data_IF_102196066642
#
_entry.id   IF_102196066642
#
_cell.length_a   1.000
_cell.length_b   1.000
_cell.length_c   1.000
_cell.angle_alpha   90.00
_cell.angle_beta   90.00
_cell.angle_gamma   90.00
#
_symmetry.space_group_name_H-M   'P 1'
#
loop_
_entity.id
_entity.type
_entity.pdbx_description
1 polymer ?
#
# COMPACT_ATOMS: atom_id res chain seq x y z
N UNK A 1 -22.88 -6.59 22.37
CA UNK A 1 -21.68 -5.21 22.20
C UNK A 1 -21.39 -4.99 20.51
N UNK A 2 -21.98 -4.00 20.09
CA UNK A 2 -21.83 -3.20 18.87
C UNK A 2 -20.42 -2.43 18.99
N UNK A 3 -19.57 -3.56 18.44
CA UNK A 3 -18.02 -2.50 18.20
C UNK A 3 -18.49 -1.39 16.61
N UNK A 4 -18.92 -0.40 17.01
CA UNK A 4 -19.04 0.53 16.14
C UNK A 4 -17.85 1.08 16.16
N UNK A 5 -17.04 0.66 14.87
CA UNK A 5 -15.51 1.17 14.26
C UNK A 5 -16.07 2.83 13.80
N UNK A 6 -15.24 3.75 14.01
CA UNK A 6 -15.21 5.07 13.57
C UNK A 6 -15.11 4.71 12.25
N UNK A 7 -15.72 6.11 11.32
CA UNK A 7 -15.79 6.36 10.22
C UNK A 7 -14.64 6.08 9.43
N UNK A 8 -13.34 6.64 9.99
CA UNK A 8 -12.09 6.33 9.34
C UNK A 8 -11.42 4.99 9.88
N UNK A 9 -11.74 4.24 10.56
CA UNK A 9 -11.54 3.17 10.96
C UNK A 9 -11.38 2.05 9.60
N UNK A 10 -9.90 1.53 9.41
CA UNK A 10 -10.01 0.46 8.40
C UNK A 10 -10.05 -0.60 8.52
N UNK A 11 -11.25 -1.04 8.64
CA UNK A 11 -12.24 -2.66 8.71
C UNK A 11 -11.94 -3.32 7.24
N UNK A 12 -12.46 -2.73 6.63
CA UNK A 12 -13.39 -4.10 5.45
C UNK A 12 -12.31 -4.38 4.20
N UNK A 13 -12.09 -5.77 4.38
CA UNK A 13 -10.92 -5.79 2.92
C UNK A 13 -11.94 -5.42 1.49
N UNK A 14 -10.55 -5.41 0.70
CA UNK A 14 -11.26 -5.31 -0.73
C UNK A 14 -12.60 -6.20 -1.43
N UNK A 15 -12.04 -7.64 -0.87
CA UNK A 15 -13.18 -8.56 -1.10
C UNK A 15 -14.45 -7.75 -0.41
N UNK A 16 -14.60 -7.59 0.47
CA UNK A 16 -16.11 -7.05 1.69
C UNK A 16 -16.19 -5.83 0.78
N UNK A 17 -15.48 -4.66 0.32
CA UNK A 17 -15.80 -3.52 0.06
C UNK A 17 -16.31 -3.50 -1.61
N UNK A 18 -15.56 -4.62 -2.09
CA UNK A 18 -16.53 -4.82 -3.36
C UNK A 18 -17.93 -5.62 -3.70
N UNK A 19 -17.67 -6.26 -2.75
CA UNK A 19 -19.32 -6.83 -2.23
C UNK A 19 -20.64 -5.88 -1.73
N UNK A 20 -20.02 -4.99 -1.03
CA UNK A 20 -20.90 -3.35 -0.53
C UNK A 20 -21.32 -2.44 -0.96
N UNK A 21 -20.25 -2.34 -2.69
CA UNK A 21 -20.28 -1.10 -3.62
C UNK A 21 -20.94 -2.38 -4.49
N UNK A 22 -21.24 -3.44 -4.57
CA UNK A 22 -21.57 -4.20 -6.21
C UNK A 22 -20.78 -4.40 -7.25
N UNK A 23 -19.31 -3.85 -6.97
CA UNK A 23 -18.47 -3.94 -8.00
C UNK A 23 -17.63 -5.36 -8.05
N UNK A 24 -16.39 -5.05 -8.96
CA UNK A 24 -15.60 -6.33 -8.65
C UNK A 24 -14.21 -6.14 -8.04
N UNK A 25 -13.30 -6.88 -7.41
CA UNK A 25 -12.47 -6.53 -6.68
C UNK A 25 -10.85 -6.06 -7.90
N UNK A 26 -11.22 -6.58 -8.69
CA UNK A 26 -10.60 -5.83 -9.85
C UNK A 26 -10.16 -4.77 -10.17
N UNK A 27 -11.66 -4.25 -10.54
CA UNK A 27 -12.00 -2.99 -10.25
C UNK A 27 -11.59 -1.74 -9.70
N UNK A 28 -12.09 -2.02 -8.23
CA UNK A 28 -11.03 -1.66 -6.86
C UNK A 28 -9.64 -1.26 -7.15
N UNK A 29 -9.15 -2.37 -7.19
CA UNK A 29 -7.50 -2.17 -7.60
C UNK A 29 -6.95 -1.63 -9.26
N UNK A 30 -8.00 -1.58 -9.83
CA UNK A 30 -7.71 -0.36 -10.89
C UNK A 30 -8.22 1.08 -10.60
N UNK A 31 -8.72 1.37 -9.57
CA UNK A 31 -9.13 2.20 -8.68
C UNK A 31 -8.14 2.99 -7.97
N UNK A 32 -7.63 1.73 -7.40
CA UNK A 32 -6.56 2.09 -7.23
C UNK A 32 -4.82 2.30 -7.04
N UNK A 33 -4.39 1.49 -8.38
CA UNK A 33 -3.55 1.89 -9.54
C UNK A 33 -3.77 3.41 -10.04
N UNK A 34 -4.49 3.40 -10.69
CA UNK A 34 -4.88 5.09 -10.88
C UNK A 34 -4.44 6.50 -9.59
N UNK A 35 -4.15 5.77 -8.66
CA UNK A 35 -4.26 6.78 -7.24
C UNK A 35 -5.15 7.32 -7.04
N UNK A 36 -6.79 6.94 -7.18
CA UNK A 36 -7.99 7.44 -6.63
C UNK A 36 -8.08 7.48 -5.32
N UNK A 37 -7.22 6.41 -4.80
CA UNK A 37 -7.29 6.19 -3.58
C UNK A 37 -6.42 5.64 -2.64
N UNK A 38 -5.91 5.69 -1.36
CA UNK A 38 -4.73 5.08 -0.82
C UNK A 38 -5.05 4.48 0.27
N UNK A 39 -5.53 2.71 0.51
CA UNK A 39 -5.96 2.29 1.20
C UNK A 39 -4.95 1.88 2.19
N UNK A 40 -5.25 1.62 3.55
CA UNK A 40 -4.37 1.87 4.43
C UNK A 40 -3.60 0.00 4.41
N UNK A 41 -2.76 -0.04 5.09
CA UNK A 41 -1.59 -1.35 5.04
C UNK A 41 -1.52 -1.61 6.06
N UNK A 42 -2.02 -2.75 6.64
CA UNK A 42 -1.36 -3.67 7.69
C UNK A 42 -0.26 -3.89 7.59
N UNK A 43 0.58 -4.15 8.93
CA UNK A 43 1.89 -5.14 9.14
C UNK A 43 1.82 -6.35 8.52
N UNK A 44 0.79 -7.04 8.57
CA UNK A 44 0.50 -8.30 7.27
C UNK A 44 0.29 -7.59 5.74
N UNK A 45 0.92 -6.40 5.33
CA UNK A 45 0.70 -6.41 3.99
C UNK A 45 -1.26 -6.28 3.13
N UNK A 46 -2.18 -6.58 4.30
CA UNK A 46 -3.45 -6.28 3.62
C UNK A 46 -3.84 -5.16 3.97
N UNK A 47 -4.03 -4.82 2.65
CA UNK A 47 -5.62 -3.54 2.11
C UNK A 47 -6.69 -3.16 3.01
N UNK A 48 -6.88 -2.36 3.63
CA UNK A 48 -7.80 -2.42 4.60
C UNK A 48 -8.85 -0.78 4.28
N UNK A 49 -9.93 -0.96 3.80
CA UNK A 49 -10.53 0.59 3.75
C UNK A 49 -11.20 0.41 4.88
N UNK A 50 -11.85 2.01 5.29
CA UNK A 50 -12.49 2.84 5.81
C UNK A 50 -13.74 2.49 5.48
N UNK A 51 -14.92 3.11 6.13
CA UNK A 51 -16.10 3.58 5.87
C UNK A 51 -15.89 5.04 4.69
N UNK A 52 -15.93 5.87 5.14
CA UNK A 52 -14.96 7.37 4.33
C UNK A 52 -14.23 6.54 2.91
N UNK A 53 -13.43 5.65 3.08
CA UNK A 53 -12.82 5.02 1.86
C UNK A 53 -13.95 4.35 1.36
N UNK A 54 -15.10 3.73 0.99
CA UNK A 54 -16.48 3.01 0.93
C UNK A 54 -16.98 4.29 0.00
N UNK A 55 -17.01 5.52 1.21
CA UNK A 55 -18.05 6.63 0.47
C UNK A 55 -17.40 7.31 -0.63
N UNK A 56 -15.88 7.44 -0.83
CA UNK A 56 -14.98 7.71 -1.80
C UNK A 56 -14.72 6.98 -3.43
N UNK A 57 -15.09 6.01 -2.86
CA UNK A 57 -15.49 4.34 -3.79
C UNK A 57 -16.33 4.51 -4.39
N UNK A 58 -17.80 5.05 -4.03
CA UNK A 58 -18.80 4.70 -4.35
C UNK A 58 -18.80 6.11 -5.36
N UNK A 59 -18.66 7.15 -5.09
CA UNK A 59 -18.30 8.44 -5.61
C UNK A 59 -17.60 8.28 -6.86
N UNK A 60 -16.41 7.30 -7.07
CA UNK A 60 -15.49 7.09 -7.76
C UNK A 60 -15.86 6.67 -9.15
N UNK A 61 -16.88 5.45 -8.23
CA UNK A 61 -17.81 4.12 -8.94
C UNK A 61 -18.75 5.26 -10.13
N UNK A 62 -19.75 6.42 -9.31
CA UNK A 62 -20.43 6.76 -10.36
C UNK A 62 -20.13 7.74 -11.28
N UNK A 63 -18.91 8.18 -10.86
CA UNK A 63 -18.28 9.04 -12.11
C UNK A 63 -17.60 8.47 -13.19
N UNK A 64 -17.04 7.51 -12.54
CA UNK A 64 -16.23 6.30 -13.92
C UNK A 64 -17.34 5.84 -14.59
N UNK A 65 -18.60 5.43 -14.12
CA UNK A 65 -19.52 4.44 -14.55
C UNK A 65 -20.47 4.86 -15.30
N UNK A 66 -20.98 5.88 -14.60
CA UNK A 66 -22.16 6.02 -15.19
C UNK A 66 -22.16 7.69 -15.49
N UNK A 67 -21.04 8.31 -15.59
CA UNK A 67 -20.66 9.81 -16.53
C UNK A 67 -19.31 9.67 -17.43
N UNK A 68 -18.92 8.44 -17.60
CA UNK A 68 -17.80 8.46 -18.28
C UNK A 68 -17.06 9.11 -18.28
N UNK A 69 -16.25 9.29 -16.94
CA UNK A 69 -15.27 10.73 -16.68
C UNK A 69 -13.97 9.39 -16.32
N UNK A 70 -13.13 10.13 -17.66
CA UNK A 70 -11.52 8.98 -17.69
C UNK A 70 -10.78 9.45 -15.93
N UNK A 71 -10.56 8.62 -15.30
CA UNK A 71 -9.83 8.47 -14.07
C UNK A 71 -8.88 9.63 -13.62
N UNK A 72 -8.50 10.78 -14.73
CA UNK A 72 -7.55 11.72 -14.63
C UNK A 72 -8.92 12.94 -14.15
N UNK A 73 -9.77 12.95 -15.12
CA UNK A 73 -10.74 14.03 -15.15
C UNK A 73 -11.50 13.54 -13.34
N UNK A 74 -11.77 12.74 -12.77
CA UNK A 74 -12.28 12.06 -11.90
C UNK A 74 -11.16 12.77 -10.50
N UNK A 75 -9.94 12.04 -10.81
CA UNK A 75 -8.95 13.15 -9.57
C UNK A 75 -8.99 14.61 -9.20
N UNK A 76 -9.70 15.14 -10.69
CA UNK A 76 -9.45 16.66 -10.40
C UNK A 76 -10.65 17.34 -9.85
N UNK A 77 -12.28 16.37 -9.83
CA UNK A 77 -13.16 16.61 -9.58
C UNK A 77 -13.08 15.78 -8.19
N UNK A 78 -12.37 14.99 -7.76
CA UNK A 78 -12.62 14.48 -6.13
C UNK A 78 -11.87 15.62 -5.06
N UNK A 79 -10.58 16.40 -6.17
CA UNK A 79 -9.44 17.33 -5.54
C UNK A 79 -10.54 18.69 -5.72
N UNK A 80 -11.13 18.60 -5.88
CA UNK A 80 -11.92 20.10 -5.82
C UNK A 80 -12.84 19.91 -4.98
N UNK A 81 -13.50 18.62 -4.72
CA UNK A 81 -14.82 18.24 -3.88
C UNK A 81 -14.18 18.62 -2.39
N UNK A 82 -13.09 17.77 -2.31
CA UNK A 82 -12.07 17.76 -1.14
C UNK A 82 -11.78 19.56 -1.02
N UNK A 83 -11.23 20.12 -1.79
CA UNK A 83 -10.91 21.32 -1.40
C UNK A 83 -11.44 22.41 -0.67
N UNK A 84 -13.12 22.23 -0.61
CA UNK A 84 -14.14 23.17 -0.15
C UNK A 84 -14.04 22.49 1.65
N UNK A 85 -13.54 21.01 1.86
CA UNK A 85 -13.49 20.79 3.17
C UNK A 85 -11.99 21.09 3.98
N UNK A 86 -11.28 21.63 4.08
CA UNK A 86 -9.89 22.02 4.91
C UNK A 86 -10.55 21.71 6.60
N UNK A 87 -10.60 20.66 6.50
CA UNK A 87 -10.86 20.26 8.49
C UNK A 87 -10.27 18.38 7.95
N UNK A 88 -8.99 17.80 8.11
CA UNK A 88 -8.67 16.74 8.58
C UNK A 88 -7.63 15.92 7.89
N UNK A 89 -6.38 16.38 8.16
CA UNK A 89 -5.17 15.53 8.42
C UNK A 89 -5.46 14.01 9.12
N UNK A 90 -5.55 13.34 8.64
CA UNK A 90 -5.34 11.69 8.67
C UNK A 90 -3.87 11.34 8.11
N UNK A 91 -2.89 11.95 8.55
CA UNK A 91 -1.88 11.46 8.78
C UNK A 91 -1.93 10.78 10.53
N UNK A 92 -2.36 9.68 11.10
CA UNK A 92 -1.56 8.98 12.21
C UNK A 92 -2.33 7.76 12.03
N UNK A 93 -1.36 6.68 12.18
CA UNK A 93 -0.44 6.63 13.57
C UNK A 93 1.08 5.65 13.01
N UNK A 94 2.03 5.94 13.63
CA UNK A 94 3.17 5.12 13.67
C UNK A 94 3.50 4.38 14.23
N UNK A 95 4.53 3.32 14.18
CA UNK A 95 5.13 2.33 14.66
C UNK A 95 5.20 2.50 16.26
N UNK A 96 4.44 1.64 17.18
CA UNK A 96 4.40 1.88 17.92
C UNK A 96 4.53 -0.37 18.50
N UNK A 97 5.84 -0.44 18.88
CA UNK A 97 6.08 -1.35 19.84
C UNK A 97 7.70 -1.72 19.25
N UNK A 98 8.49 -1.19 20.77
CA UNK A 98 9.68 -1.49 21.33
C UNK A 98 9.99 -2.37 21.78
N UNK A 99 9.88 -3.61 21.05
CA UNK A 99 10.65 -4.49 22.35
C UNK A 99 12.22 -5.45 21.49
N UNK A 100 13.25 -4.65 22.64
CA UNK A 100 14.71 -5.46 22.17
C UNK A 100 15.17 -6.53 21.91
N UNK A 101 16.06 -6.68 20.75
CA UNK A 101 17.05 -7.55 21.05
C UNK A 101 18.20 -6.77 20.27
N UNK A 102 19.19 -7.10 21.59
CA UNK A 102 20.57 -6.70 21.80
C UNK A 102 21.31 -7.46 20.24
N UNK A 103 21.99 -6.23 20.22
CA UNK A 103 23.33 -6.69 19.05
C UNK A 103 24.13 -6.14 20.00
N UNK A 104 25.03 -7.39 20.24
CA UNK A 104 26.31 -6.98 21.18
C UNK A 104 27.21 -6.59 20.12
N UNK A 105 28.68 -6.36 20.48
CA UNK A 105 30.02 -5.45 20.24
C UNK A 105 30.44 -5.72 19.06
N UNK A 106 30.78 -4.70 18.64
CA UNK A 106 32.02 -4.31 17.61
C UNK A 106 33.45 -4.96 17.79
N UNK A 107 34.26 -5.64 17.24
CA UNK A 107 35.51 -5.90 16.76
C UNK A 107 36.20 -5.23 15.43
N UNK A 108 36.85 -3.88 15.38
CA UNK A 108 38.24 -3.96 15.40
C UNK A 108 38.90 -4.96 14.49
N UNK A 109 39.70 -3.98 13.08
CA UNK A 109 40.59 -4.09 12.76
C UNK A 109 41.18 -4.97 12.28
N UNK A 110 41.65 -5.58 10.89
CA UNK A 110 42.96 -4.88 10.50
C UNK A 110 43.41 -5.47 8.91
N UNK A 111 43.99 -4.79 8.52
CA UNK A 111 44.64 -5.18 7.53
C UNK A 111 45.62 -6.07 7.31
N UNK A 112 45.90 -7.32 6.43
CA UNK A 112 46.91 -6.58 5.62
C UNK A 112 47.13 -8.05 4.57
N UNK A 113 47.59 -7.71 2.98
CA UNK A 113 48.56 -8.54 2.40
C UNK A 113 48.16 -9.95 2.14
N UNK A 114 49.00 -9.61 0.42
CA UNK A 114 49.40 -10.87 -0.49
C UNK A 114 48.27 -12.63 -0.60
N UNK A 115 49.18 -12.85 -1.48
CA UNK A 115 49.71 -13.02 -2.56
C UNK A 115 49.01 -13.58 -3.99
N UNK A 116 50.06 -13.63 -4.81
CA UNK A 116 49.44 -14.48 -6.35
C UNK A 116 49.77 -16.17 -6.35
N UNK A 117 49.12 -16.29 -7.60
CA UNK A 117 49.49 -17.56 -8.30
C UNK A 117 48.83 -18.63 -8.23
N UNK A 118 48.10 -18.79 -9.37
CA UNK A 118 48.59 -19.46 -10.80
C UNK A 118 48.79 -20.77 -10.69
N UNK A 119 47.90 -21.24 -11.66
CA UNK A 119 48.37 -22.38 -12.79
C UNK A 119 46.94 -23.06 -13.31
N UNK A 120 46.85 -23.07 -15.18
CA UNK A 120 46.43 -24.26 -15.86
C UNK A 120 44.87 -25.47 -15.40
N UNK A 121 44.79 -25.67 -16.78
CA UNK A 121 43.91 -26.80 -17.32
C UNK A 121 43.18 -26.68 -17.56
N UNK A 122 42.36 -26.28 -18.93
CA UNK A 122 42.08 -26.82 -19.73
C UNK A 122 41.95 -28.49 -19.89
N UNK A 123 40.87 -28.63 -21.03
CA UNK A 123 40.47 -29.85 -22.02
C UNK A 123 39.37 -30.87 -21.37
N UNK A 124 38.57 -30.98 -22.43
CA UNK A 124 37.68 -32.02 -23.06
C UNK A 124 36.35 -32.37 -22.74
N UNK A 125 35.29 -32.01 -23.03
CA UNK A 125 34.72 -33.19 -24.31
C UNK A 125 33.97 -33.97 -23.74
N UNK A 126 33.05 -34.50 -23.27
CA UNK A 126 31.98 -35.22 -25.00
C UNK A 126 30.97 -35.04 -24.86
N UNK A 127 30.21 -35.31 -25.77
CA UNK A 127 28.68 -36.50 -26.13
C UNK A 127 27.53 -35.16 -26.09
#
# INVERSE_FOLDING_TARGET
MAYFHGPDDPVYTIGVAARLLGETPQFLRQIENEGLILPARTDSNIRLYSNNDLGLLARIIYLWRRCGINPQGIRVIIAMEEGDSDSGTHGNGRPHDSMGAMKGPAKSRRHNAGSCENTNGLVKETR
#
